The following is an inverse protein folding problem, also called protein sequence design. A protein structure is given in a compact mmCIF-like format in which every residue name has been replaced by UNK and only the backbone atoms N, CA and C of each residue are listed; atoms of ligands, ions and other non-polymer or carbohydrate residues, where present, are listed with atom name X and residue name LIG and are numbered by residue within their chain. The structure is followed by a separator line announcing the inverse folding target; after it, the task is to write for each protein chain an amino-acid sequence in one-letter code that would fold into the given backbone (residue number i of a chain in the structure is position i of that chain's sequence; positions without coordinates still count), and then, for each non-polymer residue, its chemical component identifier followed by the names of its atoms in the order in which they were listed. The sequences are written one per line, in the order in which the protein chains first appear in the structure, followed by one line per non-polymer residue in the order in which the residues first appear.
data_IF_483247675016
#
_entry.id   IF_483247675016
#
_cell.length_a   1.000
_cell.length_b   1.000
_cell.length_c   1.000
_cell.angle_alpha   90.00
_cell.angle_beta   90.00
_cell.angle_gamma   90.00
#
_symmetry.space_group_name_H-M   'P 1'
#
loop_
_entity.id
_entity.type
_entity.pdbx_description
1 polymer ?
#
# COMPACT_ATOMS: atom_id res chain seq x y z
N UNK A 1 -9.63 -24.61 5.25
CA UNK A 1 -8.37 -24.06 4.85
C UNK A 1 -8.23 -23.73 3.41
N UNK A 2 -8.04 -22.58 2.85
CA UNK A 2 -8.01 -23.02 1.28
C UNK A 2 -6.10 -23.15 1.35
N UNK A 3 -5.58 -23.30 0.51
CA UNK A 3 -4.46 -24.38 0.12
C UNK A 3 -3.81 -22.64 -0.48
N UNK A 4 -3.32 -22.13 0.04
CA UNK A 4 -2.38 -20.56 -0.68
C UNK A 4 -0.93 -21.06 -0.48
N UNK A 5 0.40 -20.96 -1.03
CA UNK A 5 1.57 -21.39 -1.23
C UNK A 5 1.94 -19.47 -0.49
N UNK A 6 3.08 -19.46 0.84
CA UNK A 6 3.57 -17.83 0.66
C UNK A 6 5.40 -18.36 0.44
N UNK A 7 5.81 -17.79 0.33
CA UNK A 7 7.40 -18.08 -0.24
C UNK A 7 8.47 -16.52 -0.13
N UNK A 8 9.81 -16.59 -0.06
CA UNK A 8 10.72 -15.95 -0.45
C UNK A 8 10.89 -16.30 -1.86
N UNK A 9 10.87 -15.07 -2.96
CA UNK A 9 11.16 -15.28 -4.18
C UNK A 9 12.65 -14.73 -4.33
N UNK A 10 12.93 -13.55 -3.90
CA UNK A 10 13.96 -13.21 -3.39
C UNK A 10 14.36 -11.61 -2.68
N UNK A 11 15.87 -11.19 -2.74
CA UNK A 11 16.19 -10.56 -1.39
C UNK A 11 16.54 -9.52 -2.25
N UNK A 12 16.23 -7.71 -2.58
CA UNK A 12 17.01 -6.76 -2.86
C UNK A 12 17.74 -6.13 -1.88
N UNK A 13 18.93 -5.94 -1.96
CA UNK A 13 19.68 -4.84 -1.63
C UNK A 13 19.86 -3.43 -1.55
N UNK A 14 19.71 -2.47 -0.75
CA UNK A 14 19.71 -1.21 -1.10
C UNK A 14 18.32 -0.13 -0.97
N UNK A 15 17.16 -1.17 -0.57
CA UNK A 15 16.13 -0.66 0.18
C UNK A 15 15.55 -0.79 1.47
N UNK A 16 15.16 -0.33 2.13
CA UNK A 16 14.55 0.17 3.53
C UNK A 16 12.90 0.25 3.55
N UNK A 17 12.32 -0.19 4.56
CA UNK A 17 11.23 0.02 4.95
C UNK A 17 10.26 -0.13 3.95
N UNK A 18 10.05 -0.98 2.94
CA UNK A 18 9.55 -1.43 1.43
C UNK A 18 7.83 -1.31 1.83
N UNK A 19 6.92 0.10 1.27
CA UNK A 19 5.53 -0.06 1.42
C UNK A 19 4.66 -0.02 0.51
N UNK A 20 4.99 -0.27 -0.51
CA UNK A 20 4.19 -0.29 -1.85
C UNK A 20 4.92 -0.94 -2.80
N UNK A 21 4.71 -1.57 -3.91
CA UNK A 21 4.82 -2.37 -4.91
C UNK A 21 4.37 -2.64 -6.28
N UNK A 22 4.80 -2.18 -7.51
CA UNK A 22 4.13 -2.54 -8.84
C UNK A 22 4.86 -3.15 -9.72
N UNK A 23 4.47 -4.36 -10.18
CA UNK A 23 5.33 -4.89 -11.05
C UNK A 23 4.65 -4.78 -12.75
N UNK A 24 5.80 -4.53 -13.16
CA UNK A 24 5.94 -4.32 -14.94
C UNK A 24 6.73 -4.84 -15.84
N UNK A 25 6.31 -5.75 -16.39
CA UNK A 25 7.21 -6.09 -17.60
C UNK A 25 8.62 -6.50 -16.66
N UNK A 26 8.79 -7.80 -16.08
CA UNK A 26 10.03 -7.94 -14.96
C UNK A 26 10.62 -6.56 -14.64
N UNK A 27 10.11 -5.48 -14.59
CA UNK A 27 10.47 -4.25 -13.79
C UNK A 27 9.41 -4.67 -12.53
N UNK A 28 10.24 -4.22 -11.06
CA UNK A 28 9.49 -3.93 -9.80
C UNK A 28 9.84 -2.60 -9.54
N UNK A 29 8.68 -1.75 -9.02
CA UNK A 29 8.71 -0.37 -8.95
C UNK A 29 8.41 -0.92 -7.33
N UNK A 30 8.86 0.07 -6.63
CA UNK A 30 9.18 -0.29 -5.14
C UNK A 30 9.00 1.26 -4.53
N UNK A 31 7.94 1.36 -3.43
CA UNK A 31 8.98 2.45 -2.55
C UNK A 31 9.15 2.11 -1.17
N UNK A 32 9.51 2.93 -0.38
CA UNK A 32 9.87 3.12 1.34
C UNK A 32 9.79 4.09 1.93
N UNK A 33 8.81 3.76 2.93
CA UNK A 33 8.41 4.97 3.98
C UNK A 33 9.17 6.10 4.20
N UNK A 34 10.53 5.64 4.83
CA UNK A 34 11.64 6.23 5.10
C UNK A 34 12.44 6.90 3.56
N UNK A 35 11.88 6.89 2.46
CA UNK A 35 12.96 6.99 1.15
C UNK A 35 11.94 8.00 0.27
N UNK A 36 13.33 9.36 0.11
CA UNK A 36 12.76 10.08 -1.11
C UNK A 36 13.33 9.60 -2.65
N UNK A 37 13.12 8.31 -2.47
CA UNK A 37 13.24 7.63 -4.49
C UNK A 37 12.24 6.78 -4.48
N UNK A 38 11.33 6.45 -5.49
CA UNK A 38 11.15 5.52 -7.07
C UNK A 38 12.07 4.70 -6.93
N UNK A 39 12.21 3.53 -6.59
CA UNK A 39 13.33 2.27 -6.65
C UNK A 39 12.59 1.19 -7.79
N UNK A 40 13.73 0.66 -8.66
CA UNK A 40 13.39 0.48 -10.31
C UNK A 40 14.42 -0.93 -10.55
N UNK A 41 13.83 -1.82 -9.51
CA UNK A 41 14.07 -2.96 -9.83
C UNK A 41 14.09 -4.23 -11.29
N UNK A 42 15.11 -4.42 -11.73
CA UNK A 42 15.21 -5.22 -12.70
C UNK A 42 14.91 -6.82 -12.71
N UNK A 43 14.42 -7.72 -12.47
CA UNK A 43 13.96 -8.62 -11.70
C UNK A 43 15.06 -10.09 -12.62
N UNK A 44 15.45 -9.71 -13.98
CA UNK A 44 16.12 -10.57 -14.85
C UNK A 44 17.73 -10.78 -14.53
N UNK A 45 18.68 -9.13 -14.32
CA UNK A 45 19.30 -8.97 -14.23
C UNK A 45 19.88 -8.40 -12.86
N UNK A 46 19.12 -8.23 -12.17
CA UNK A 46 19.02 -8.13 -10.73
C UNK A 46 19.61 -6.31 -10.25
N UNK A 47 18.98 -5.60 -11.18
CA UNK A 47 19.54 -4.05 -11.14
C UNK A 47 18.87 -3.27 -10.68
N UNK A 48 18.91 -2.89 -9.71
CA UNK A 48 18.25 -1.43 -8.81
C UNK A 48 18.71 -0.24 -9.35
N UNK A 49 17.80 0.11 -9.97
CA UNK A 49 18.09 1.94 -10.08
C UNK A 49 17.24 2.28 -8.82
N UNK A 50 17.22 4.01 -9.07
CA UNK A 50 16.54 5.01 -8.05
C UNK A 50 16.60 6.14 -9.11
N UNK A 51 15.36 6.79 -8.46
CA UNK A 51 14.57 7.76 -9.39
C UNK A 51 14.15 9.01 -8.17
N UNK A 52 14.68 9.92 -8.25
CA UNK A 52 14.16 11.00 -7.42
C UNK A 52 12.56 11.40 -7.22
N UNK A 53 11.58 11.29 -6.17
CA UNK A 53 10.68 11.63 -5.80
C UNK A 53 10.53 12.93 -5.31
N UNK A 54 11.61 13.40 -4.38
CA UNK A 54 11.35 14.79 -3.59
C UNK A 54 13.10 15.11 -4.34
N UNK A 55 13.29 16.97 -3.45
CA UNK A 55 14.43 17.18 -3.71
C UNK A 55 15.41 17.09 -2.94
N UNK A 56 16.87 16.74 -2.80
CA UNK A 56 17.75 16.21 -2.04
C UNK A 56 17.39 14.52 -1.78
N UNK A 57 16.79 14.00 -2.44
CA UNK A 57 16.41 13.01 -1.85
C UNK A 57 17.46 11.89 -1.23
N UNK A 58 16.86 11.05 -0.15
CA UNK A 58 17.98 10.44 0.98
C UNK A 58 17.45 8.67 0.96
N UNK A 59 17.91 8.29 1.66
CA UNK A 59 17.42 6.76 2.38
C UNK A 59 17.30 6.85 3.86
N UNK A 60 16.75 6.44 4.46
CA UNK A 60 16.55 6.46 6.23
C UNK A 60 16.44 7.69 7.04
N UNK A 61 15.47 8.61 5.80
CA UNK A 61 15.21 10.26 6.25
C UNK A 61 14.57 9.57 7.85
N UNK A 62 14.85 10.84 8.57
CA UNK A 62 14.41 10.81 9.75
C UNK A 62 12.77 10.86 10.12
N UNK A 63 11.91 10.14 11.11
CA UNK A 63 10.31 9.91 11.31
C UNK A 63 9.89 11.70 11.64
N UNK A 64 10.42 12.41 11.54
CA UNK A 64 9.71 13.72 11.76
C UNK A 64 9.76 14.71 10.32
N UNK A 65 10.49 14.17 9.42
CA UNK A 65 11.12 14.51 8.05
C UNK A 65 10.84 14.08 6.97
N UNK A 66 10.21 12.58 7.04
CA UNK A 66 9.80 11.53 5.86
C UNK A 66 8.95 12.07 5.35
N UNK A 67 8.51 12.10 3.86
CA UNK A 67 7.65 11.70 3.31
C UNK A 67 5.94 10.75 3.65
N UNK A 68 6.62 9.55 3.83
CA UNK A 68 6.01 8.65 4.35
C UNK A 68 5.19 8.13 3.49
N UNK A 69 6.12 7.88 2.28
CA UNK A 69 5.23 7.23 1.05
C UNK A 69 4.69 5.97 1.71
N UNK A 70 3.19 5.72 1.80
CA UNK A 70 2.61 4.43 1.82
C UNK A 70 1.91 4.10 0.49
N UNK A 71 1.59 4.65 -0.28
CA UNK A 71 0.56 3.77 -1.50
C UNK A 71 1.53 4.33 -2.55
N UNK A 72 1.11 3.20 -3.55
CA UNK A 72 1.48 3.35 -4.90
C UNK A 72 0.65 2.83 -5.47
N UNK A 73 0.48 3.25 -6.54
CA UNK A 73 -0.65 2.87 -7.70
C UNK A 73 -0.10 3.56 -8.95
N UNK A 74 -1.25 2.62 -10.42
CA UNK A 74 -0.60 2.85 -11.16
C UNK A 74 -1.85 2.98 -12.49
N UNK A 75 -1.74 4.11 -13.36
CA UNK A 75 -2.34 4.11 -14.76
C UNK A 75 -1.84 4.13 -16.31
N UNK A 76 -1.95 3.56 -16.82
CA UNK A 76 -1.28 3.71 -18.10
C UNK A 76 0.47 3.60 -17.78
N UNK A 77 0.68 4.48 -18.32
CA UNK A 77 2.45 4.53 -18.43
C UNK A 77 2.32 5.22 -16.79
N UNK A 78 1.71 6.17 -15.96
CA UNK A 78 1.89 6.53 -14.85
C UNK A 78 1.86 6.07 -13.01
N UNK A 79 2.61 6.06 -12.55
CA UNK A 79 2.89 5.95 -11.56
C UNK A 79 2.47 7.09 -10.39
N UNK A 80 1.55 6.66 -9.21
CA UNK A 80 0.99 7.63 -8.29
C UNK A 80 1.29 7.16 -6.56
N UNK A 81 2.58 8.00 -6.19
CA UNK A 81 3.19 8.08 -5.25
C UNK A 81 2.56 8.74 -3.97
N UNK A 82 1.92 8.02 -2.93
CA UNK A 82 1.19 9.18 -2.15
C UNK A 82 1.83 9.00 -0.67
N UNK A 83 2.00 10.23 0.28
CA UNK A 83 2.26 10.18 1.60
C UNK A 83 0.81 9.74 2.35
N UNK A 84 1.24 9.52 3.44
CA UNK A 84 0.44 8.54 4.57
C UNK A 84 -1.23 9.64 4.88
N UNK A 85 -0.91 11.15 4.95
CA UNK A 85 -1.51 12.07 5.43
C UNK A 85 -1.42 12.15 6.79
N UNK A 86 -0.88 11.77 7.44
CA UNK A 86 -0.60 11.77 9.21
C UNK A 86 -0.37 12.55 9.43
N UNK A 87 0.35 13.36 8.89
CA UNK A 87 1.19 14.66 9.12
C UNK A 87 1.42 15.67 8.16
N UNK A 88 1.38 16.95 8.54
CA UNK A 88 1.53 17.77 7.24
C UNK A 88 2.99 17.81 6.16
N UNK A 89 3.84 16.37 6.80
CA UNK A 89 4.92 16.86 5.54
C UNK A 89 4.22 15.10 4.39
N UNK A 90 2.90 14.95 4.89
CA UNK A 90 2.63 13.61 4.27
C UNK A 90 1.60 13.64 3.70
N UNK A 91 1.41 15.01 3.26
CA UNK A 91 0.02 15.20 2.33
C UNK A 91 0.43 15.56 0.81
N UNK A 92 1.49 14.61 0.33
CA UNK A 92 1.88 15.09 -1.03
C UNK A 92 1.46 13.61 -1.91
N UNK A 93 1.10 13.67 -3.51
CA UNK A 93 0.87 13.06 -3.99
C UNK A 93 1.88 13.29 -5.03
N UNK A 94 3.16 12.09 -5.38
CA UNK A 94 3.94 12.22 -7.06
C UNK A 94 3.32 11.87 -8.07
N UNK A 95 2.90 12.26 -9.02
CA UNK A 95 3.00 11.07 -10.55
C UNK A 95 4.45 11.01 -11.10
N UNK A 96 4.98 9.62 -11.48
CA UNK A 96 6.06 9.65 -11.84
C UNK A 96 5.23 9.20 -13.77
N UNK A 97 6.36 9.69 -14.30
CA UNK A 97 6.34 8.63 -16.16
C UNK A 97 7.22 7.47 -16.06
N UNK A 98 6.73 6.50 -16.00
CA UNK A 98 7.55 5.14 -16.48
C UNK A 98 8.16 5.27 -17.75
N UNK A 99 7.57 6.07 -18.79
CA UNK A 99 8.75 6.03 -20.26
C UNK A 99 9.92 7.33 -19.70
N UNK A 100 9.57 8.47 -19.17
CA UNK A 100 10.67 9.25 -19.44
C UNK A 100 11.00 8.93 -18.34
N UNK A 101 10.90 8.18 -17.11
CA UNK A 101 11.57 8.32 -15.90
C UNK A 101 11.78 9.25 -15.31
N UNK A 102 10.95 10.34 -15.08
CA UNK A 102 11.02 12.09 -14.46
C UNK A 102 9.57 12.03 -13.87
N UNK A 103 9.37 12.56 -12.77
CA UNK A 103 8.61 13.64 -12.08
C UNK A 103 7.72 14.30 -12.71
N UNK A 104 6.15 14.18 -13.22
CA UNK A 104 5.22 14.80 -13.82
C UNK A 104 4.87 15.93 -13.19
N UNK A 105 4.51 15.83 -11.75
CA UNK A 105 3.82 16.65 -11.13
C UNK A 105 4.14 16.06 -9.41
N UNK A 106 3.75 17.23 -8.33
CA UNK A 106 3.55 17.16 -7.18
C UNK A 106 2.60 17.48 -6.71
N UNK A 107 1.64 17.46 -6.48
CA UNK A 107 0.35 17.53 -5.61
C UNK A 107 0.10 17.44 -4.20
N UNK A 108 -0.26 18.53 -3.60
CA UNK A 108 -0.63 18.77 -2.40
C UNK A 108 -1.99 18.27 -1.82
N UNK A 109 -2.03 17.49 -1.20
CA UNK A 109 -3.63 16.75 -0.87
C UNK A 109 -4.16 16.98 0.27
N UNK A 110 -3.80 18.20 0.89
CA UNK A 110 -4.44 18.93 2.54
C UNK A 110 -5.81 18.94 2.13
N UNK A 111 -6.31 19.65 1.02
CA UNK A 111 -8.00 19.75 1.31
C UNK A 111 -8.28 18.19 0.87
N UNK A 112 -8.25 17.32 0.15
CA UNK A 112 -9.00 16.19 0.03
C UNK A 112 -8.72 15.21 0.94
N UNK A 113 -7.52 15.44 2.02
CA UNK A 113 -7.50 14.49 2.96
C UNK A 113 -8.65 14.92 3.98
N UNK A 114 -8.87 16.30 4.21
CA UNK A 114 -9.47 17.41 4.99
C UNK A 114 -11.22 16.44 4.93
N UNK A 115 -11.60 16.02 3.73
CA UNK A 115 -12.64 16.12 2.87
C UNK A 115 -12.72 14.34 3.19
N UNK A 116 -11.96 13.35 3.21
CA UNK A 116 -11.94 12.31 3.92
C UNK A 116 -12.12 12.33 5.28
N UNK A 117 -11.28 12.64 5.73
CA UNK A 117 -11.76 12.88 7.21
C UNK A 117 -12.69 13.07 7.58
N UNK A 118 -13.55 14.03 7.58
CA UNK A 118 -14.75 14.54 7.33
C UNK A 118 -16.04 13.26 6.81
N UNK A 119 -15.76 12.84 5.80
CA UNK A 119 -16.53 12.29 4.98
C UNK A 119 -16.23 10.80 6.07
N UNK A 120 -15.20 10.44 6.50
CA UNK A 120 -14.98 9.22 7.06
C UNK A 120 -15.58 8.91 8.69
N UNK A 121 -15.67 10.09 8.96
CA UNK A 121 -16.02 10.78 10.54
C UNK A 121 -14.24 10.20 11.36
N UNK A 122 -13.10 10.15 10.47
CA UNK A 122 -11.88 10.12 11.46
C UNK A 122 -10.88 11.32 11.88
N UNK A 123 -10.69 11.33 13.06
CA UNK A 123 -10.27 12.20 13.38
C UNK A 123 -8.71 12.36 12.63
N UNK A 124 -7.93 13.91 12.53
CA UNK A 124 -7.05 14.21 11.99
C UNK A 124 -5.39 12.71 12.27
N UNK A 125 -5.63 12.74 13.98
CA UNK A 125 -4.34 11.91 14.55
C UNK A 125 -4.68 10.50 14.11
N UNK A 126 -5.84 9.72 13.68
CA UNK A 126 -6.24 8.51 13.17
C UNK A 126 -6.43 8.38 11.58
N UNK A 127 -6.09 9.50 10.81
CA UNK A 127 -5.68 8.70 9.39
C UNK A 127 -4.72 8.61 8.75
N UNK A 128 -4.44 7.59 8.43
CA UNK A 128 -3.36 7.46 7.46
C UNK A 128 -3.94 6.24 6.62
N UNK A 129 -3.05 6.99 5.45
CA UNK A 129 -3.71 6.31 3.90
C UNK A 129 -2.34 4.80 4.11
N UNK A 130 -2.81 4.11 3.47
CA UNK A 130 -2.07 2.87 3.39
C UNK A 130 -2.39 1.75 1.82
N UNK A 131 -2.98 2.06 1.53
CA UNK A 131 -3.22 1.94 -0.36
C UNK A 131 -4.19 2.92 -0.94
N UNK A 132 -3.74 2.67 -2.46
CA UNK A 132 -4.27 3.48 -3.27
C UNK A 132 -4.93 2.47 -5.12
N UNK A 133 -5.91 2.74 -4.98
CA UNK A 133 -5.95 2.17 -6.49
C UNK A 133 -6.87 2.80 -7.36
N UNK A 134 -6.52 3.11 -8.62
CA UNK A 134 -7.01 3.95 -9.98
C UNK A 134 -7.28 3.29 -11.07
N UNK A 135 -8.64 3.30 -11.14
CA UNK A 135 -9.42 2.58 -12.34
C UNK A 135 -9.12 2.98 -13.98
N UNK A 136 -8.70 4.48 -13.60
CA UNK A 136 -8.79 5.95 -14.79
C UNK A 136 -10.19 6.68 -14.82
N UNK A 137 -11.05 5.91 -13.72
CA UNK A 137 -12.43 6.80 -13.74
C UNK A 137 -12.73 7.09 -12.05
N UNK A 138 -12.40 5.86 -11.17
CA UNK A 138 -12.40 5.75 -9.65
C UNK A 138 -10.88 6.12 -9.05
N UNK A 139 -10.84 6.36 -8.07
CA UNK A 139 -9.97 6.09 -6.85
C UNK A 139 -10.82 5.40 -5.69
N UNK A 140 -10.11 4.57 -5.45
CA UNK A 140 -9.90 3.68 -3.81
C UNK A 140 -8.95 3.95 -3.15
N UNK A 141 -9.11 4.27 -1.96
CA UNK A 141 -8.14 5.08 -1.09
C UNK A 141 -8.33 4.31 0.10
N UNK A 142 -7.34 3.45 0.94
CA UNK A 142 -7.49 3.14 2.17
C UNK A 142 -7.02 3.64 3.34
N UNK A 143 -7.85 4.18 4.32
CA UNK A 143 -7.07 4.61 5.46
C UNK A 143 -7.20 3.51 6.21
N UNK A 144 -5.98 3.55 7.29
CA UNK A 144 -5.56 2.44 8.22
C UNK A 144 -6.53 2.66 9.54
N UNK A 145 -6.38 1.49 10.37
CA UNK A 145 -7.86 1.42 10.86
C UNK A 145 -6.69 1.41 12.48
N UNK A 146 -5.86 1.64 12.38
CA UNK A 146 -4.79 1.44 13.90
C UNK A 146 -4.97 2.63 14.86
N UNK A 147 -5.21 3.36 14.32
CA UNK A 147 -5.94 4.20 15.73
C UNK A 147 -7.28 4.05 16.61
N UNK A 148 -7.77 5.14 17.38
CA UNK A 148 -8.32 4.62 18.55
C UNK A 148 -9.36 4.33 17.89
N UNK A 149 -10.67 5.18 16.95
CA UNK A 149 -11.49 4.77 16.33
C UNK A 149 -11.39 3.31 15.53
N UNK A 150 -10.35 2.38 15.47
CA UNK A 150 -10.00 1.42 14.65
C UNK A 150 -11.14 1.41 13.03
N UNK A 151 -10.92 2.24 12.27
CA UNK A 151 -11.66 2.86 11.00
C UNK A 151 -10.62 2.30 9.90
N UNK A 152 -10.81 1.56 9.39
CA UNK A 152 -10.80 0.82 8.48
C UNK A 152 -11.84 0.80 7.45
N UNK A 153 -11.11 1.83 6.62
CA UNK A 153 -12.36 2.74 5.73
C UNK A 153 -11.37 2.54 4.68
N UNK A 154 -12.70 2.43 2.80
CA UNK A 154 -12.44 2.71 1.53
C UNK A 154 -13.08 3.94 1.33
N UNK A 155 -12.45 4.97 1.00
CA UNK A 155 -12.98 5.87 0.30
C UNK A 155 -12.63 5.62 -1.51
N UNK A 156 -13.74 5.66 -1.91
CA UNK A 156 -14.38 5.66 -3.33
C UNK A 156 -14.53 7.22 -3.64
N UNK A 157 -13.84 7.52 -4.57
CA UNK A 157 -13.98 8.92 -5.42
C UNK A 157 -13.30 9.11 -6.77
N UNK A 158 -14.70 9.12 -7.52
CA UNK A 158 -15.30 9.51 -9.21
C UNK A 158 -14.41 10.54 -9.59
N UNK A 159 -13.46 10.40 -10.03
CA UNK A 159 -12.51 11.44 -10.28
C UNK A 159 -11.66 11.69 -11.58
N UNK A 160 -11.41 11.91 -12.48
CA UNK A 160 -10.06 11.21 -12.97
C UNK A 160 -8.91 12.03 -12.97
N UNK A 161 -9.22 13.20 -12.39
CA UNK A 161 -7.83 13.97 -11.67
C UNK A 161 -8.63 13.97 -9.88
N UNK A 162 -7.55 14.10 -9.02
CA UNK A 162 -8.09 14.48 -7.67
C UNK A 162 -7.99 15.74 -7.62
N UNK A 163 -7.77 16.75 -8.03
CA UNK A 163 -8.07 18.26 -8.30
C UNK A 163 -9.17 18.77 -8.72
N UNK A 164 -9.75 18.03 -9.51
CA UNK A 164 -11.54 18.25 -9.87
C UNK A 164 -12.56 18.12 -9.15
N UNK A 165 -13.99 18.45 -9.79
CA UNK A 165 -14.99 18.00 -8.44
C UNK A 165 -15.25 16.80 -8.49
N UNK A 166 -15.68 16.33 -7.36
CA UNK A 166 -15.56 14.79 -7.42
C UNK A 166 -17.06 14.04 -6.57
N UNK A 167 -17.48 13.27 -6.79
CA UNK A 167 -18.32 12.40 -5.70
C UNK A 167 -17.28 11.26 -5.37
N UNK A 168 -17.55 11.14 -3.68
CA UNK A 168 -17.23 10.56 -2.54
C UNK A 168 -17.97 9.67 -1.83
N UNK A 169 -17.95 8.35 -1.68
CA UNK A 169 -18.45 7.31 -0.26
C UNK A 169 -17.66 6.94 0.29
N UNK A 170 -18.10 7.05 1.80
CA UNK A 170 -16.73 6.13 2.42
C UNK A 170 -17.72 4.59 2.84
N UNK A 171 -16.74 3.67 3.29
CA UNK A 171 -17.47 2.68 3.60
C UNK A 171 -16.51 2.00 4.67
N UNK A 172 -17.45 1.39 5.68
CA UNK A 172 -16.56 1.19 6.81
C UNK A 172 -16.05 -0.33 7.31
N UNK A 173 -15.06 -0.81 6.98
CA UNK A 173 -14.66 -2.69 7.33
C UNK A 173 -14.73 -2.95 8.68
N UNK A 174 -15.24 -4.21 9.11
CA UNK A 174 -14.82 -4.99 10.06
C UNK A 174 -14.01 -5.85 9.88
N UNK A 175 -12.62 -5.99 9.30
CA UNK A 175 -11.63 -6.50 9.33
C UNK A 175 -11.31 -7.95 10.12
N UNK A 176 -10.83 -9.34 9.99
CA UNK A 176 -10.54 -10.02 11.00
C UNK A 176 -9.10 -9.41 12.23
N UNK A 177 -9.55 -10.24 13.47
CA UNK A 177 -8.91 -10.28 14.76
C UNK A 177 -7.44 -11.51 15.07
N UNK A 178 -6.89 -11.50 15.53
CA UNK A 178 -5.61 -11.84 15.76
C UNK A 178 -5.66 -12.14 17.57
N UNK A 179 -5.98 -12.92 18.21
CA UNK A 179 -5.88 -12.30 20.00
C UNK A 179 -6.62 -10.86 19.97
N UNK A 180 -7.62 -11.06 19.74
CA UNK A 180 -8.34 -9.75 20.16
C UNK A 180 -8.26 -8.33 19.24
N UNK A 181 -7.10 -7.75 18.41
CA UNK A 181 -6.47 -7.20 18.31
C UNK A 181 -6.80 -7.10 16.77
N UNK A 182 -7.94 -6.13 16.08
CA UNK A 182 -8.46 -5.36 14.50
C UNK A 182 -7.15 -5.56 13.55
N UNK A 183 -6.92 -6.25 12.54
CA UNK A 183 -6.41 -6.04 11.41
C UNK A 183 -6.58 -4.54 10.69
N UNK A 184 -5.59 -4.03 10.04
CA UNK A 184 -5.67 -3.05 9.41
C UNK A 184 -5.32 -3.05 7.95
N UNK A 185 -5.98 -2.06 7.37
CA UNK A 185 -5.50 -2.60 5.57
C UNK A 185 -3.99 -1.67 6.14
N UNK A 186 -2.88 -2.40 5.07
CA UNK A 186 -1.71 -2.05 4.38
C UNK A 186 -1.21 -2.06 3.05
N UNK A 187 -2.12 -2.41 2.36
CA UNK A 187 -2.01 -2.23 0.75
C UNK A 187 -3.39 -2.85 -0.08
N UNK A 188 -3.69 -2.64 -1.26
CA UNK A 188 -4.68 -3.10 -1.97
C UNK A 188 -4.42 -2.82 -3.48
N UNK A 189 -4.62 -3.77 -4.18
CA UNK A 189 -4.90 -3.83 -5.62
C UNK A 189 -6.07 -4.61 -6.84
N UNK A 190 -6.37 -3.96 -7.78
CA UNK A 190 -7.74 -4.06 -8.01
C UNK A 190 -7.22 -5.21 -9.57
N UNK A 191 -7.58 -6.36 -9.91
CA UNK A 191 -7.75 -7.49 -10.51
C UNK A 191 -9.16 -7.84 -11.33
N UNK A 192 -9.44 -7.69 -12.29
CA UNK A 192 -10.42 -7.92 -12.76
C UNK A 192 -11.31 -6.97 -12.37
N UNK A 193 -12.82 -7.71 -11.65
CA UNK A 193 -13.28 -6.74 -11.14
C UNK A 193 -13.46 -6.63 -9.43
N UNK A 194 -12.53 -7.17 -9.15
CA UNK A 194 -11.75 -7.48 -7.42
C UNK A 194 -10.78 -6.91 -7.04
N UNK A 195 -11.18 -6.11 -5.51
CA UNK A 195 -9.82 -5.58 -5.03
C UNK A 195 -9.65 -6.67 -3.89
N UNK A 196 -7.99 -6.95 -4.36
CA UNK A 196 -7.67 -7.87 -3.52
C UNK A 196 -6.58 -6.81 -2.10
N UNK A 197 -6.72 -7.15 -0.65
CA UNK A 197 -5.87 -6.13 0.04
C UNK A 197 -5.03 -7.11 0.97
N UNK A 198 -4.32 -6.27 1.02
CA UNK A 198 -3.77 -6.65 2.59
C UNK A 198 -4.18 -6.43 3.69
N UNK A 199 -4.25 -6.96 5.17
CA UNK A 199 -4.03 -6.14 6.08
C UNK A 199 -3.44 -6.78 7.49
N UNK A 200 -3.07 -5.98 8.01
CA UNK A 200 -1.99 -6.70 9.00
C UNK A 200 -2.49 -6.21 11.16
N UNK A 201 -2.27 -7.21 11.40
CA UNK A 201 -2.99 -7.22 12.69
C UNK A 201 -1.72 -6.66 13.94
N UNK A 202 -1.74 -5.51 14.35
CA UNK A 202 -0.28 -5.38 14.76
C UNK A 202 -0.93 -4.70 16.53
N UNK A 203 -0.44 -4.94 17.29
CA UNK A 203 -0.46 -4.79 18.33
C UNK A 203 0.08 -3.54 19.22
N UNK A 204 -0.16 -2.07 18.62
CA UNK A 204 0.31 -0.77 19.08
C UNK A 204 0.34 -0.72 20.73
N UNK A 205 -0.41 -1.35 21.33
CA UNK A 205 -0.38 -1.14 23.01
C UNK A 205 0.18 -1.90 24.04
N UNK A 206 1.11 -2.96 22.77
CA UNK A 206 2.22 -3.88 23.38
C UNK A 206 3.27 -2.46 23.93
N UNK A 207 4.42 -3.35 24.47
CA UNK A 207 5.75 -2.90 25.09
C UNK A 207 6.92 -2.63 24.10
N UNK A 208 6.70 -2.78 23.00
CA UNK A 208 7.06 -2.59 21.95
C UNK A 208 6.74 -0.91 21.12
N UNK A 209 7.90 -0.26 20.92
CA UNK A 209 8.31 1.10 20.17
C UNK A 209 7.15 1.33 19.10
N UNK A 210 6.91 0.24 18.23
CA UNK A 210 6.29 0.14 16.90
C UNK A 210 5.34 -1.02 17.26
N UNK A 211 4.67 -1.93 18.24
CA UNK A 211 4.24 -2.58 18.15
C UNK A 211 4.24 -4.14 17.73
N UNK A 212 3.94 -4.96 18.71
CA UNK A 212 3.68 -6.06 17.86
C UNK A 212 2.73 -7.03 17.22
N UNK A 213 3.30 -7.71 15.68
CA UNK A 213 3.08 -8.00 14.75
C UNK A 213 2.73 -9.55 15.06
N UNK A 214 1.28 -9.51 14.69
CA UNK A 214 0.58 -10.87 15.20
C UNK A 214 0.67 -11.64 14.09
N UNK A 215 0.27 -10.69 12.71
CA UNK A 215 0.21 -11.33 10.99
C UNK A 215 -0.54 -10.60 9.80
N UNK A 216 -0.21 -10.92 9.03
CA UNK A 216 -1.11 -10.23 7.97
C UNK A 216 -2.17 -11.67 7.13
N UNK A 217 -2.81 -10.96 6.56
CA UNK A 217 -4.12 -11.59 5.53
C UNK A 217 -3.88 -11.00 4.39
N UNK A 218 -4.77 -11.96 3.63
CA UNK A 218 -4.77 -11.84 1.98
C UNK A 218 -6.42 -11.60 2.49
N UNK A 219 -7.28 -10.75 1.54
CA UNK A 219 -8.65 -10.61 1.54
C UNK A 219 -9.14 -10.14 -0.23
N UNK A 220 -10.34 -10.59 -0.33
CA UNK A 220 -10.37 -9.74 -1.27
C UNK A 220 -12.14 -9.47 -1.29
N UNK A 221 -12.40 -7.94 -1.96
CA UNK A 221 -13.75 -7.39 -1.83
C UNK A 221 -14.16 -7.51 -3.10
N UNK A 222 -15.19 -7.64 -3.67
CA UNK A 222 -16.03 -6.90 -4.59
C UNK A 222 -16.74 -5.54 -4.94
N UNK A 223 -15.88 -5.25 -6.08
CA UNK A 223 -16.28 -4.00 -6.11
C UNK A 223 -17.08 -3.23 -6.41
N UNK A 224 -18.30 -4.13 -6.96
CA UNK A 224 -19.95 -3.96 -7.37
C UNK A 224 -20.54 -3.63 -6.11
N UNK A 225 -20.31 -4.66 -5.36
CA UNK A 225 -21.09 -4.65 -3.93
C UNK A 225 -20.43 -4.55 -2.70
N UNK A 226 -19.18 -3.75 -2.96
CA UNK A 226 -18.48 -3.48 -1.95
C UNK A 226 -18.19 -4.05 -0.70
N UNK A 227 -18.41 -5.48 -0.65
CA UNK A 227 -18.26 -6.60 0.22
C UNK A 227 -16.98 -7.67 0.62
N UNK A 228 -16.33 -8.22 1.22
CA UNK A 228 -15.85 -8.71 1.54
C UNK A 228 -16.25 -10.30 1.16
N UNK A 229 -15.59 -10.41 0.25
CA UNK A 229 -15.33 -12.40 -0.35
C UNK A 229 -14.84 -13.10 0.51
N UNK A 230 -13.39 -12.90 0.95
CA UNK A 230 -12.88 -13.78 2.14
C UNK A 230 -11.79 -12.76 2.86
N UNK A 231 -11.23 -13.25 3.76
CA UNK A 231 -9.92 -13.26 4.31
C UNK A 231 -9.56 -14.36 4.77
N UNK A 232 -7.99 -14.52 4.14
CA UNK A 232 -7.08 -15.32 4.96
C UNK A 232 -6.02 -14.90 4.81
N UNK A 233 -5.81 -15.61 6.56
CA UNK A 233 -4.18 -15.41 7.52
C UNK A 233 -3.30 -16.12 6.67
N UNK A 234 -2.11 -15.49 5.84
CA UNK A 234 -1.13 -16.19 5.42
C UNK A 234 0.32 -16.04 6.28
N UNK A 235 0.15 -15.25 7.07
CA UNK A 235 1.37 -15.26 8.07
C UNK A 235 1.33 -14.83 9.33
N UNK A 236 1.81 -15.33 10.52
CA UNK A 236 2.03 -15.07 12.10
C UNK A 236 3.13 -14.18 12.24
N UNK A 237 4.03 -13.61 11.47
CA UNK A 237 4.93 -13.08 11.84
C UNK A 237 5.15 -11.70 11.22
N UNK A 238 5.11 -11.84 9.86
CA UNK A 238 5.50 -10.42 8.47
C UNK A 238 4.61 -9.62 8.46
N UNK A 239 4.60 -8.48 8.64
CA UNK A 239 3.61 -7.20 8.39
C UNK A 239 3.98 -6.83 6.54
N UNK A 240 2.93 -6.99 5.92
CA UNK A 240 2.98 -6.80 4.58
C UNK A 240 2.80 -5.63 4.14
N UNK A 241 2.86 -4.95 3.48
CA UNK A 241 2.91 -3.26 3.30
C UNK A 241 2.97 -3.12 1.39
N UNK A 242 3.24 -4.25 0.70
CA UNK A 242 3.23 -4.04 -0.86
C UNK A 242 2.52 -5.23 -1.10
N UNK A 243 1.61 -5.16 -2.16
CA UNK A 243 0.83 -6.09 -2.84
C UNK A 243 0.84 -5.30 -4.72
N UNK A 244 1.25 -7.01 -5.20
CA UNK A 244 1.02 -6.43 -6.56
C UNK A 244 0.82 -7.71 -7.24
N UNK A 245 -0.18 -7.58 -8.41
CA UNK A 245 -0.36 -8.58 -9.68
C UNK A 245 0.98 -9.34 -9.95
N UNK A 246 0.96 -10.40 -9.95
CA UNK A 246 2.40 -11.16 -10.44
C UNK A 246 1.97 -11.92 -12.36
N UNK A 247 0.96 -12.69 -11.63
CA UNK A 247 0.20 -13.67 -13.08
C UNK A 247 -0.84 -14.73 -12.54
N UNK A 248 -1.85 -14.44 -13.70
CA UNK A 248 -3.11 -15.39 -13.25
C UNK A 248 -2.56 -16.79 -14.70
N UNK A 249 -2.31 -17.82 -13.86
CA UNK A 249 -2.63 -19.12 -14.86
C UNK A 249 -2.81 -20.41 -14.40
N UNK A 250 -3.23 -21.30 -14.88
CA UNK A 250 -3.68 -22.74 -14.26
C UNK A 250 -4.34 -23.10 -13.04
N UNK A 251 -5.69 -21.97 -13.45
CA UNK A 251 -6.43 -21.80 -11.95
C UNK A 251 -5.66 -21.33 -10.71
N UNK A 252 -5.07 -20.45 -10.94
CA UNK A 252 -4.13 -20.10 -9.60
C UNK A 252 -3.65 -18.22 -10.31
N UNK A 253 -3.72 -17.49 -9.03
CA UNK A 253 -3.64 -16.23 -8.97
C UNK A 253 -1.88 -15.68 -8.10
N UNK A 254 -1.50 -15.23 -8.95
CA UNK A 254 -0.09 -15.28 -8.37
C UNK A 254 0.08 -13.56 -7.89
N UNK A 255 0.61 -13.17 -6.43
CA UNK A 255 1.20 -11.71 -5.98
C UNK A 255 2.56 -12.02 -5.93
N UNK A 256 3.10 -10.37 -5.82
CA UNK A 256 4.30 -9.94 -4.96
C UNK A 256 3.77 -9.32 -3.73
N UNK A 257 4.73 -9.65 -3.19
CA UNK A 257 4.66 -8.88 -1.54
C UNK A 257 6.07 -8.41 -0.87
N UNK A 258 5.96 -7.01 -0.24
CA UNK A 258 7.09 -6.59 0.23
C UNK A 258 6.55 -6.75 2.09
N UNK A 259 7.37 -6.61 2.98
CA UNK A 259 7.40 -6.79 3.86
C UNK A 259 8.14 -5.90 4.43
N UNK A 260 6.90 -4.44 5.69
CA UNK A 260 7.78 -3.74 6.80
C UNK A 260 8.76 -4.51 7.45
N UNK A 261 10.26 -4.13 7.50
CA UNK A 261 10.48 -5.10 9.02
C UNK A 261 10.74 -4.04 9.81
N UNK A 262 10.48 -2.65 9.76
CA UNK A 262 10.92 -1.79 10.85
C UNK A 262 12.33 -1.16 11.14
N UNK A 263 13.27 -1.99 10.31
CA UNK A 263 14.41 -1.76 10.33
C UNK A 263 15.17 -0.70 9.45
N UNK A 264 16.95 0.18 10.25
CA UNK A 264 17.08 1.04 9.03
C UNK A 264 18.17 0.42 8.17
N UNK A 265 18.04 -1.12 8.09
CA UNK A 265 18.91 -2.21 7.25
C UNK A 265 18.21 -2.05 5.70
N UNK A 266 19.14 -1.38 4.80
CA UNK A 266 18.51 -1.21 3.39
C UNK A 266 18.67 -3.00 2.22
N UNK A 267 17.74 -3.47 3.47
CA UNK A 267 17.06 -5.12 2.63
C UNK A 267 15.54 -4.83 2.64
N UNK A 268 15.18 -5.27 1.80
CA UNK A 268 13.97 -5.88 1.56
C UNK A 268 13.87 -7.44 1.16
N UNK A 269 12.86 -8.54 0.97
CA UNK A 269 12.49 -9.47 1.00
C UNK A 269 11.00 -9.36 -0.16
N UNK A 270 11.18 -9.88 -0.81
CA UNK A 270 10.21 -9.78 -1.76
C UNK A 270 9.54 -11.19 -1.90
N UNK A 271 8.24 -11.25 -1.40
CA UNK A 271 7.61 -12.48 -1.01
C UNK A 271 6.21 -12.70 -2.45
N UNK A 272 6.27 -14.27 -2.47
CA UNK A 272 5.21 -14.77 -3.88
C UNK A 272 3.78 -15.21 -2.98
N UNK A 273 2.86 -14.40 -3.06
CA UNK A 273 1.78 -15.41 -2.56
C UNK A 273 0.94 -16.03 -3.94
N UNK A 274 0.55 -17.54 -4.00
CA UNK A 274 -0.04 -18.06 -4.99
C UNK A 274 -1.54 -18.37 -4.39
N UNK A 275 -2.70 -18.05 -4.90
CA UNK A 275 -3.82 -18.68 -4.34
C UNK A 275 -4.59 -19.21 -5.59
N UNK A 276 -5.43 -20.25 -5.16
CA UNK A 276 -6.36 -20.65 -6.09
C UNK A 276 -7.92 -19.62 -6.53
N UNK A 277 -7.98 -19.68 -8.02
CA UNK A 277 -8.97 -18.55 -8.85
C UNK A 277 -10.07 -19.94 -8.14
N UNK A 278 -10.91 -18.73 -7.69
CA UNK A 278 -12.64 -19.40 -7.73
C UNK A 278 -13.57 -18.81 -8.61
#
# INVERSE_FOLDING_TARGET
MEKFTLEILFQIIGIGSASGLFYNNDALYVIGDNSGFLYEYNMQNQQLNQHALIDNPTQNIPKNLKPDFESLTHHNDTLYVFGSGSTENRNKMIEFDMKSKTVLQKNNLVDLYVVMQNFGEIKPQDFNLEGAIFDGENWYLFNRGNGISNKNTIFTIHAKNLGEEFALISVNYKLPKIKGVRSSFTDAILVDDKIYFLSTAEDTKSTYDDGEILGSFIGRIDVKTMKIDFTQKITSTNKFEGLTFYKKENNKIEFLLCEDNDTEVLETKIYKLTLPIK
#
